data_IF_753128201073
#
_entry.id   IF_753128201073
#
_cell.length_a   1.000
_cell.length_b   1.000
_cell.length_c   1.000
_cell.angle_alpha   90.00
_cell.angle_beta   90.00
_cell.angle_gamma   90.00
#
_symmetry.space_group_name_H-M   'P 1'
#
loop_
_entity.id
_entity.type
_entity.pdbx_description
1 polymer ?
#
# COMPACT_ATOMS: atom_id res chain seq x y z
N UNK A 1 -11.56 -2.10 -23.24
CA UNK A 1 -10.35 -1.89 -22.02
C UNK A 1 -10.52 -0.55 -21.29
N UNK A 2 -10.75 -0.15 -19.59
CA UNK A 2 -10.30 0.82 -19.56
C UNK A 2 -9.30 1.65 -19.55
N UNK A 3 -8.51 2.71 -19.24
CA UNK A 3 -7.33 3.19 -19.28
C UNK A 3 -6.34 2.40 -18.30
N UNK A 4 -6.87 2.46 -17.14
CA UNK A 4 -5.63 1.56 -15.70
C UNK A 4 -6.00 0.16 -16.43
N UNK A 5 -6.98 -0.43 -16.97
CA UNK A 5 -6.43 -1.99 -17.85
C UNK A 5 -5.19 -1.82 -18.70
N UNK A 6 -5.70 -0.99 -19.46
CA UNK A 6 -4.35 -0.51 -20.45
C UNK A 6 -3.09 -0.06 -20.18
N UNK A 7 -2.74 0.20 -19.09
CA UNK A 7 -1.72 1.17 -18.40
C UNK A 7 -1.05 -0.48 -17.49
N UNK A 8 -1.95 -1.43 -16.68
CA UNK A 8 -1.63 -2.62 -16.29
C UNK A 8 -1.08 -3.14 -17.22
N UNK A 9 -1.66 -4.00 -18.25
CA UNK A 9 -1.30 -4.62 -19.17
C UNK A 9 0.32 -4.18 -19.92
N UNK A 10 0.27 -3.07 -20.05
CA UNK A 10 1.69 -2.42 -20.33
C UNK A 10 2.52 -2.52 -19.42
N UNK A 11 2.29 -2.67 -18.75
CA UNK A 11 3.25 -3.11 -17.46
C UNK A 11 3.42 -4.65 -16.94
N UNK A 12 3.23 -5.52 -18.28
CA UNK A 12 2.65 -7.05 -18.09
C UNK A 12 2.14 -7.47 -17.09
N UNK A 13 1.36 -6.84 -15.82
CA UNK A 13 0.24 -7.20 -15.49
C UNK A 13 -1.04 -7.57 -15.77
N UNK A 14 -1.75 -8.80 -15.84
CA UNK A 14 -2.73 -9.75 -16.22
C UNK A 14 -3.98 -9.04 -15.27
N UNK A 15 -4.73 -8.25 -16.23
CA UNK A 15 -6.10 -7.50 -15.48
C UNK A 15 -6.96 -8.71 -15.47
N UNK A 16 -7.55 -8.85 -14.14
CA UNK A 16 -8.39 -10.06 -14.19
C UNK A 16 -10.42 -9.83 -14.51
N UNK A 17 -10.22 -8.49 -14.70
CA UNK A 17 -11.93 -8.05 -15.01
C UNK A 17 -12.01 -6.52 -13.63
N UNK A 18 -13.48 -6.33 -13.54
CA UNK A 18 -14.03 -5.57 -12.83
C UNK A 18 -14.80 -6.41 -11.93
N UNK A 19 -16.03 -5.96 -10.97
CA UNK A 19 -16.96 -6.28 -10.09
C UNK A 19 -16.33 -7.70 -9.72
N UNK A 20 -15.28 -7.36 -8.58
CA UNK A 20 -14.69 -8.35 -7.57
C UNK A 20 -15.62 -8.59 -6.41
N UNK A 21 -16.27 -9.77 -6.34
CA UNK A 21 -16.92 -9.82 -5.18
C UNK A 21 -15.67 -10.45 -3.90
N UNK A 22 -15.34 -9.27 -3.18
CA UNK A 22 -14.61 -9.05 -2.21
C UNK A 22 -15.01 -10.73 -1.06
N UNK A 23 -15.96 -10.62 -0.69
CA UNK A 23 -16.70 -11.43 0.13
C UNK A 23 -16.15 -13.47 -0.23
N UNK A 24 -15.87 -13.35 -1.79
CA UNK A 24 -15.28 -14.39 -2.03
C UNK A 24 -14.11 -15.06 -1.60
N UNK A 25 -13.30 -14.33 -1.30
CA UNK A 25 -11.96 -14.93 -0.49
C UNK A 25 -12.20 -15.04 0.81
N UNK A 26 -13.26 -15.42 1.52
CA UNK A 26 -13.80 -15.32 2.91
C UNK A 26 -13.88 -14.53 3.78
N UNK A 27 -14.27 -14.76 5.12
CA UNK A 27 -14.35 -13.62 6.16
C UNK A 27 -13.04 -13.20 6.80
N UNK A 28 -12.17 -14.31 6.82
CA UNK A 28 -11.37 -14.14 7.71
C UNK A 28 -10.31 -13.09 6.97
N UNK A 29 -10.30 -12.84 5.90
CA UNK A 29 -9.20 -11.85 5.03
C UNK A 29 -9.45 -10.63 5.12
N UNK A 30 -11.12 -10.38 5.55
CA UNK A 30 -11.40 -9.12 5.39
C UNK A 30 -10.94 -8.34 6.87
N UNK A 31 -10.88 -9.26 7.81
CA UNK A 31 -10.62 -9.41 9.35
C UNK A 31 -8.92 -8.89 9.13
N UNK A 32 -8.48 -9.71 8.76
CA UNK A 32 -6.74 -9.45 8.44
C UNK A 32 -6.64 -7.75 7.41
N UNK A 33 -7.34 -7.10 6.55
CA UNK A 33 -7.27 -6.19 6.02
C UNK A 33 -7.48 -4.53 6.60
N UNK A 34 -6.37 -4.18 7.24
CA UNK A 34 -7.07 -2.87 8.03
C UNK A 34 -8.14 -1.50 7.12
N UNK A 35 -7.84 -1.82 6.06
CA UNK A 35 -8.76 -1.38 4.84
C UNK A 35 -10.32 -1.64 5.04
N UNK A 36 -10.73 -3.02 5.34
CA UNK A 36 -11.83 -3.82 5.37
C UNK A 36 -12.74 -4.07 6.57
N UNK A 37 -11.44 -4.82 7.58
CA UNK A 37 -11.74 -5.10 9.06
C UNK A 37 -13.33 -5.13 9.55
N UNK A 38 -13.93 -3.56 9.64
CA UNK A 38 -14.89 -3.26 10.18
C UNK A 38 -16.11 -2.97 8.91
N UNK A 39 -15.81 -3.72 7.48
CA UNK A 39 -17.17 -3.96 7.00
C UNK A 39 -17.62 -5.24 7.01
N UNK A 40 -18.77 -5.24 6.35
CA UNK A 40 -19.55 -6.26 6.46
C UNK A 40 -19.62 -6.79 4.75
N UNK A 41 -19.73 -8.13 4.58
CA UNK A 41 -19.69 -8.70 3.41
C UNK A 41 -20.15 -8.10 2.03
N UNK A 42 -21.21 -7.63 2.36
CA UNK A 42 -22.03 -7.01 1.42
C UNK A 42 -21.15 -5.10 1.30
N UNK A 43 -21.16 -4.38 2.21
CA UNK A 43 -19.89 -3.49 1.60
C UNK A 43 -18.72 -3.70 1.36
N UNK A 44 -18.30 -4.99 1.51
CA UNK A 44 -17.11 -5.22 0.89
C UNK A 44 -17.11 -5.76 -0.36
N UNK A 45 -18.26 -6.08 -0.58
CA UNK A 45 -18.44 -6.38 -2.34
C UNK A 45 -19.16 -4.99 -2.95
N UNK A 46 -19.57 -4.01 -2.82
CA UNK A 46 -19.49 -2.64 -2.97
C UNK A 46 -18.62 -2.04 -3.13
N UNK A 47 -17.40 -2.23 -2.62
CA UNK A 47 -16.36 -1.46 -2.61
C UNK A 47 -15.21 -2.80 -3.88
N UNK A 48 -15.64 -3.77 -3.94
CA UNK A 48 -14.86 -4.73 -4.64
C UNK A 48 -15.49 -4.52 -6.37
N UNK A 49 -16.56 -3.97 -6.74
CA UNK A 49 -17.43 -3.84 -7.51
C UNK A 49 -16.77 -2.84 -8.06
N UNK A 50 -16.35 -1.57 -7.47
CA UNK A 50 -15.51 -0.68 -7.91
C UNK A 50 -14.38 -0.42 -7.96
N UNK A 51 -13.50 -1.54 -7.67
CA UNK A 51 -11.81 -2.50 -7.97
C UNK A 51 -12.11 -2.91 -9.14
N UNK A 52 -10.71 -2.91 -10.02
CA UNK A 52 -10.30 -3.79 -11.07
C UNK A 52 -9.34 -4.45 -10.90
N UNK A 53 -10.04 -5.90 -10.67
CA UNK A 53 -8.55 -6.85 -10.33
C UNK A 53 -7.60 -7.24 -11.13
N UNK A 54 -6.37 -7.77 -10.79
CA UNK A 54 -5.06 -8.06 -11.74
C UNK A 54 -4.56 -8.87 -10.91
N UNK A 55 -3.60 -9.64 -11.79
CA UNK A 55 -2.63 -10.33 -11.00
C UNK A 55 -0.99 -10.28 -11.55
N UNK A 56 0.05 -10.83 -11.20
CA UNK A 56 1.15 -10.86 -11.45
C UNK A 56 2.15 -11.99 -11.11
N UNK A 57 3.18 -12.13 -11.71
CA UNK A 57 3.68 -13.24 -11.36
C UNK A 57 5.45 -12.77 -10.58
N UNK A 58 6.23 -13.76 -9.79
CA UNK A 58 7.19 -13.42 -9.14
C UNK A 58 7.78 -12.32 -9.89
N UNK A 59 8.64 -11.49 -9.31
CA UNK A 59 9.81 -10.71 -9.93
C UNK A 59 9.07 -9.38 -10.89
N UNK A 60 7.64 -9.39 -11.44
CA UNK A 60 6.81 -8.29 -11.28
C UNK A 60 6.87 -6.83 -11.24
N UNK A 61 6.78 -5.81 -11.18
CA UNK A 61 6.56 -4.70 -10.56
C UNK A 61 5.34 -3.73 -10.49
N UNK A 62 4.46 -4.01 -9.73
CA UNK A 62 2.44 -3.44 -9.27
C UNK A 62 2.67 -2.31 -9.39
N UNK A 63 3.89 -1.50 -8.29
CA UNK A 63 3.91 -0.19 -8.63
C UNK A 63 5.64 0.30 -8.74
N UNK A 64 5.56 1.10 -9.75
CA UNK A 64 6.87 1.83 -9.86
C UNK A 64 7.59 3.10 -8.92
N UNK A 65 8.46 3.11 -8.06
CA UNK A 65 9.01 4.32 -7.21
C UNK A 65 8.50 5.72 -8.40
N UNK A 66 8.47 6.80 -8.12
CA UNK A 66 8.23 7.89 -8.94
C UNK A 66 7.15 7.93 -9.96
N UNK A 67 6.88 6.87 -10.33
CA UNK A 67 5.32 7.39 -11.44
C UNK A 67 4.42 7.82 -10.72
N UNK A 68 3.61 8.95 -11.42
CA UNK A 68 2.39 9.41 -10.94
C UNK A 68 0.91 8.51 -10.97
N UNK A 69 0.57 8.19 -10.30
CA UNK A 69 -0.45 7.20 -10.06
C UNK A 69 -2.08 7.51 -9.08
N UNK A 70 -2.73 7.93 -9.23
CA UNK A 70 -4.37 8.12 -8.88
C UNK A 70 -4.82 6.73 -8.76
N UNK A 71 -4.59 5.73 -8.45
CA UNK A 71 -4.83 4.57 -7.63
C UNK A 71 -4.20 4.24 -6.35
N UNK A 72 -4.76 2.87 -5.69
CA UNK A 72 -4.52 2.50 -4.88
C UNK A 72 -4.52 0.80 -4.81
N UNK A 73 -3.95 0.13 -4.21
CA UNK A 73 -4.40 -1.64 -4.59
C UNK A 73 -4.22 -2.10 -3.23
N UNK A 74 -5.17 -2.94 -3.23
CA UNK A 74 -5.04 -4.37 -2.05
C UNK A 74 -4.48 -5.34 -2.76
N UNK A 75 -3.56 -6.24 -1.61
CA UNK A 75 -3.24 -7.34 -2.52
C UNK A 75 -4.68 -8.44 -1.48
N UNK A 76 -4.59 -9.39 -2.63
CA UNK A 76 -5.40 -10.13 -2.31
C UNK A 76 -5.10 -11.68 -2.18
N UNK A 77 -3.78 -11.98 -2.33
CA UNK A 77 -3.41 -13.05 -1.98
C UNK A 77 -1.54 -12.55 -2.26
N UNK A 78 -0.56 -13.69 -1.92
CA UNK A 78 0.80 -13.64 -2.64
C UNK A 78 1.36 -12.60 -1.38
N UNK A 79 2.85 -11.95 -1.61
CA UNK A 79 3.74 -11.44 -1.15
C UNK A 79 4.49 -10.58 -2.17
N UNK A 80 4.52 -9.02 -1.47
CA UNK A 80 5.16 -8.60 -2.25
C UNK A 80 6.28 -7.68 -1.20
N UNK A 81 7.13 -7.12 -1.80
CA UNK A 81 8.58 -6.27 -1.47
C UNK A 81 8.39 -4.69 -1.70
N UNK A 82 8.22 -4.35 -0.90
CA UNK A 82 8.22 -2.23 -0.95
C UNK A 82 9.26 -2.12 -0.39
N UNK A 83 9.90 -1.58 -1.75
CA UNK A 83 11.37 -1.41 -1.70
C UNK A 83 11.66 0.32 -1.77
N UNK A 84 12.45 0.99 -1.85
CA UNK A 84 12.70 2.54 -1.76
C UNK A 84 14.50 2.51 -2.53
N UNK A 85 14.95 3.67 -3.25
CA UNK A 85 15.75 3.65 -3.74
C UNK A 85 16.27 5.15 -3.02
N UNK A 86 17.32 5.18 -1.85
CA UNK A 86 18.21 6.01 -1.31
C UNK A 86 19.46 6.27 -1.49
N UNK A 87 19.84 7.43 -1.34
CA UNK A 87 21.41 7.91 -1.72
C UNK A 87 21.24 8.54 -3.13
N UNK A 88 22.09 9.53 -3.51
CA UNK A 88 21.46 10.49 -4.63
C UNK A 88 22.70 9.45 -5.85
N UNK A 89 23.50 8.91 -5.59
CA UNK A 89 24.06 8.52 -6.70
C UNK A 89 24.74 6.65 -6.89
N UNK A 90 24.41 6.11 -5.38
CA UNK A 90 25.09 4.91 -5.57
C UNK A 90 23.68 3.68 -5.67
N UNK A 91 22.42 4.46 -6.26
CA UNK A 91 21.58 3.12 -6.41
C UNK A 91 21.23 2.27 -5.48
N UNK A 92 21.18 2.38 -4.29
CA UNK A 92 20.69 1.83 -2.91
C UNK A 92 19.75 1.41 -2.73
N UNK A 93 19.24 0.51 -2.83
CA UNK A 93 17.53 0.11 -2.39
C UNK A 93 17.71 -0.34 -0.82
N UNK A 94 16.70 0.55 -0.53
CA UNK A 94 16.57 -0.17 1.17
C UNK A 94 14.73 -1.07 0.75
N UNK A 95 14.47 -2.18 1.77
CA UNK A 95 13.60 -2.57 1.60
C UNK A 95 12.66 -2.25 2.64
N UNK A 96 11.61 -1.10 2.83
CA UNK A 96 10.83 -0.78 3.80
C UNK A 96 9.78 -1.68 4.52
N UNK A 97 9.31 -2.36 3.82
CA UNK A 97 8.45 -3.49 4.06
C UNK A 97 8.34 -4.73 3.19
N UNK A 98 7.86 -5.82 3.92
CA UNK A 98 7.14 -6.91 2.90
C UNK A 98 5.84 -7.38 3.72
N UNK A 99 4.81 -7.14 2.65
CA UNK A 99 3.77 -7.00 2.48
C UNK A 99 3.05 -8.16 2.05
N UNK A 100 1.63 -8.76 2.47
CA UNK A 100 0.75 -9.98 2.40
C UNK A 100 -0.50 -9.80 2.07
N UNK A 101 -1.48 -10.59 1.48
CA UNK A 101 -2.71 -10.30 1.72
C UNK A 101 -3.31 -9.64 2.64
N UNK A 102 -4.42 -8.97 2.46
CA UNK A 102 -4.80 -7.82 3.08
C UNK A 102 -4.15 -6.41 3.55
N UNK A 103 -3.01 -6.03 3.03
CA UNK A 103 -2.28 -5.33 2.96
C UNK A 103 -2.26 -4.04 1.73
N UNK A 104 -2.66 -3.00 1.97
CA UNK A 104 -2.87 -1.71 1.31
C UNK A 104 -2.00 -0.67 0.88
N UNK A 105 -1.94 -0.56 -0.29
CA UNK A 105 -0.41 0.18 -0.54
C UNK A 105 -0.66 1.50 -2.17
N UNK A 106 -0.54 2.76 -2.13
CA UNK A 106 0.09 3.33 -2.93
C UNK A 106 -1.46 4.33 -2.52
N UNK A 107 -2.07 4.54 -1.20
CA UNK A 107 -2.96 5.52 -0.86
C UNK A 107 -2.56 7.06 -0.80
N UNK A 108 -1.25 7.01 -0.39
CA UNK A 108 -0.81 8.20 -0.59
C UNK A 108 -1.02 9.23 -1.80
N UNK A 109 0.05 8.42 -2.88
CA UNK A 109 -0.36 8.95 -4.22
C UNK A 109 -1.90 9.47 -4.56
N UNK A 110 -2.66 7.77 -4.08
CA UNK A 110 -3.83 7.89 -4.77
C UNK A 110 -5.36 9.60 -3.99
N UNK A 111 -4.32 10.01 -2.95
CA UNK A 111 -5.17 11.03 -2.59
C UNK A 111 -4.18 12.43 -2.79
N UNK A 112 -3.07 12.43 -2.49
CA UNK A 112 -2.45 14.02 -2.48
C UNK A 112 -1.96 13.91 -3.70
N UNK A 113 -1.82 13.15 -4.75
CA UNK A 113 -1.36 12.79 -5.78
C UNK A 113 0.06 12.70 -6.54
N UNK A 114 0.91 13.40 -5.48
CA UNK A 114 2.35 13.31 -5.49
C UNK A 114 2.96 11.76 -6.30
N UNK A 115 4.28 11.67 -6.58
CA UNK A 115 4.76 10.45 -7.31
C UNK A 115 4.86 9.33 -6.34
N UNK A 116 4.65 8.08 -6.72
CA UNK A 116 4.81 7.03 -5.97
C UNK A 116 5.89 7.02 -5.17
N UNK A 117 6.26 6.73 -3.46
CA UNK A 117 7.23 7.04 -2.76
C UNK A 117 8.10 5.63 -2.55
N UNK A 118 7.34 4.99 -3.33
CA UNK A 118 8.21 3.47 -3.00
C UNK A 118 7.65 2.32 -4.55
N UNK A 119 8.89 1.77 -5.04
CA UNK A 119 8.18 0.43 -5.33
C UNK A 119 7.81 -0.96 -5.03
N UNK A 120 6.76 -1.40 -5.75
CA UNK A 120 6.21 -2.72 -5.13
C UNK A 120 6.38 -4.00 -6.08
N UNK A 121 7.25 -4.74 -5.69
CA UNK A 121 7.50 -6.17 -6.52
C UNK A 121 6.74 -7.37 -6.10
N UNK A 122 5.96 -8.12 -6.63
CA UNK A 122 5.77 -9.56 -6.49
C UNK A 122 6.92 -10.66 -5.94
N UNK A 123 7.38 -10.85 -4.48
CA UNK A 123 7.91 -11.91 -4.58
C UNK A 123 7.36 -13.52 -5.07
N UNK A 124 6.27 -13.47 -4.93
CA UNK A 124 5.32 -14.88 -5.48
C UNK A 124 4.33 -14.18 -6.50
N UNK A 125 3.45 -15.57 -6.66
CA UNK A 125 2.32 -15.13 -6.92
C UNK A 125 1.50 -14.26 -7.02
N UNK A 126 1.02 -12.94 -7.36
CA UNK A 126 0.40 -12.06 -6.52
C UNK A 126 -1.25 -11.70 -7.31
N UNK A 127 -2.16 -12.10 -6.56
CA UNK A 127 -3.40 -11.08 -6.83
C UNK A 127 -3.79 -9.76 -6.06
N UNK A 128 -4.00 -8.94 -6.87
CA UNK A 128 -4.64 -7.32 -6.31
C UNK A 128 -5.73 -7.06 -6.84
N UNK A 129 -6.20 -6.24 -6.42
CA UNK A 129 -7.55 -5.00 -6.43
C UNK A 129 -7.05 -3.73 -6.32
N UNK A 130 -7.28 -3.24 -7.71
CA UNK A 130 -7.05 -1.68 -7.82
C UNK A 130 -7.88 -0.58 -7.86
N UNK A 131 -8.15 0.28 -6.61
CA UNK A 131 -9.14 1.28 -6.34
C UNK A 131 -8.01 2.82 -7.04
N UNK A 132 -9.52 3.15 -8.08
CA UNK A 132 -8.35 4.42 -8.67
C UNK A 132 -9.39 5.67 -7.47
N UNK A 133 -8.96 6.80 -8.06
CA UNK A 133 -9.72 7.97 -7.19
C UNK A 133 -10.68 8.47 -7.62
N UNK A 134 -10.90 8.19 -8.87
CA UNK A 134 -12.26 8.49 -9.55
C UNK A 134 -13.25 7.16 -9.16
N UNK A 135 -12.71 6.17 -8.94
CA UNK A 135 -13.96 5.13 -8.30
C UNK A 135 -14.12 5.50 -6.63
N UNK A 136 -13.69 6.06 -6.11
CA UNK A 136 -13.56 6.22 -4.43
C UNK A 136 -14.39 7.66 -4.45
N UNK A 137 -14.53 8.62 -5.55
CA UNK A 137 -15.60 9.74 -5.65
C UNK A 137 -16.51 9.23 -6.38
N UNK A 138 -16.85 8.11 -6.87
CA UNK A 138 -17.94 7.25 -7.37
C UNK A 138 -18.56 6.70 -6.38
N UNK A 139 -18.02 6.06 -5.15
CA UNK A 139 -18.33 5.30 -4.46
C UNK A 139 -19.41 6.38 -3.12
N UNK A 140 -18.24 7.33 -3.07
CA UNK A 140 -19.11 8.65 -1.93
C UNK A 140 -20.35 8.81 -2.82
N UNK A 141 -20.71 9.21 -3.93
CA UNK A 141 -21.75 9.39 -4.46
C UNK A 141 -22.90 8.78 -4.29
N UNK A 142 -22.72 7.14 -4.56
CA UNK A 142 -23.06 6.25 -5.42
C UNK A 142 -23.71 5.25 -3.71
N UNK A 143 -22.68 5.36 -3.00
CA UNK A 143 -23.10 4.57 -1.41
C UNK A 143 -22.32 5.16 -0.47
N UNK A 144 -23.14 6.56 -0.28
CA UNK A 144 -22.35 7.30 0.94
C UNK A 144 -21.67 6.89 1.86
N UNK A 145 -22.49 6.05 2.54
CA UNK A 145 -22.01 5.63 4.11
C UNK A 145 -21.00 4.34 3.71
N UNK A 146 -20.82 3.85 2.51
CA UNK A 146 -19.65 3.10 2.61
C UNK A 146 -18.41 3.86 1.92
N UNK A 147 -18.84 4.39 1.04
CA UNK A 147 -17.78 5.79 1.20
C UNK A 147 -16.90 6.42 1.85
N UNK A 148 -17.90 7.00 2.97
CA UNK A 148 -17.45 7.54 3.77
C UNK A 148 -16.59 6.77 5.28
N UNK A 149 -17.35 5.71 4.99
CA UNK A 149 -16.47 4.34 5.76
C UNK A 149 -14.82 4.09 5.41
N UNK A 150 -15.33 4.38 3.77
CA UNK A 150 -13.67 3.96 3.29
C UNK A 150 -12.68 4.85 3.56
N UNK A 151 -13.41 6.18 3.46
CA UNK A 151 -12.25 6.92 3.46
C UNK A 151 -12.13 7.29 5.59
N UNK A 152 -12.66 6.89 6.69
CA UNK A 152 -12.47 6.71 7.74
C UNK A 152 -10.74 5.87 7.76
N UNK A 153 -10.98 4.57 6.81
CA UNK A 153 -9.78 3.37 7.42
C UNK A 153 -8.98 3.97 6.25
N UNK A 154 -9.03 4.61 5.73
CA UNK A 154 -8.07 5.01 4.71
C UNK A 154 -6.96 6.08 5.53
N UNK A 155 -7.64 6.81 6.10
CA UNK A 155 -7.47 8.06 7.18
C UNK A 155 -6.94 7.12 8.21
N UNK A 156 -7.73 6.39 8.99
CA UNK A 156 -6.84 5.59 9.90
C UNK A 156 -6.00 4.46 9.66
N UNK A 157 -5.62 4.03 8.34
CA UNK A 157 -4.10 3.62 7.84
C UNK A 157 -3.29 4.14 7.71
N UNK A 158 -3.60 5.84 7.63
CA UNK A 158 -2.24 6.70 7.25
C UNK A 158 -2.09 7.17 8.33
N UNK A 159 -2.62 7.59 9.33
CA UNK A 159 -2.31 8.12 10.79
C UNK A 159 -1.79 6.78 11.55
N UNK A 160 -2.02 5.37 11.31
CA UNK A 160 -1.15 4.16 12.05
C UNK A 160 0.24 4.14 11.52
N UNK A 161 0.12 4.37 10.15
CA UNK A 161 1.52 4.61 9.08
C UNK A 161 2.48 5.40 9.99
N UNK A 162 2.15 7.01 10.24
CA UNK A 162 2.61 8.11 10.46
C UNK A 162 3.07 7.85 12.23
N UNK A 163 2.59 7.40 12.78
CA UNK A 163 2.99 6.75 14.15
C UNK A 163 3.83 5.86 14.03
N UNK A 164 4.00 4.51 13.68
CA UNK A 164 4.72 3.83 12.88
C UNK A 164 6.12 4.18 12.73
N UNK A 165 6.01 5.50 11.70
CA UNK A 165 7.14 6.19 11.05
C UNK A 165 7.64 7.25 12.36
N UNK A 166 6.75 7.78 12.89
CA UNK A 166 7.27 8.74 13.72
C UNK A 166 8.54 8.08 15.01
N UNK A 167 7.41 6.95 15.36
CA UNK A 167 8.41 5.82 16.59
C UNK A 167 9.59 5.34 16.24
N UNK A 168 9.70 4.83 14.72
CA UNK A 168 10.85 4.13 14.83
C UNK A 168 11.81 5.92 14.34
N UNK A 169 11.52 7.11 14.30
CA UNK A 169 12.44 7.96 14.13
C UNK A 169 13.04 8.51 15.51
N UNK A 170 11.90 8.29 16.16
CA UNK A 170 12.86 8.44 17.93
C UNK A 170 13.52 7.34 18.15
N UNK A 171 13.31 6.07 18.57
CA UNK A 171 14.26 5.17 18.19
C UNK A 171 15.44 5.01 18.00
N UNK A 172 15.41 5.65 16.61
CA UNK A 172 17.07 5.95 15.60
C UNK A 172 17.56 7.50 16.34
N UNK A 173 17.03 8.29 16.70
CA UNK A 173 17.52 9.42 17.63
C UNK A 173 17.89 9.19 19.13
N UNK A 174 17.60 8.61 19.43
CA UNK A 174 17.45 7.89 20.90
C UNK A 174 18.68 7.18 20.71
N UNK A 175 18.96 6.08 20.16
CA UNK A 175 20.09 5.43 19.99
C UNK A 175 21.44 5.97 19.46
N UNK A 176 21.73 6.90 18.70
CA UNK A 176 22.91 8.12 18.42
C UNK A 176 22.93 8.87 19.75
N UNK A 177 22.02 9.37 20.84
CA UNK A 177 22.56 10.38 21.93
C UNK A 177 23.02 8.86 22.88
N UNK A 178 22.59 7.50 22.52
CA UNK A 178 23.30 7.23 23.45
C UNK A 178 24.64 6.69 22.93
N UNK A 179 24.97 6.47 22.03
CA UNK A 179 26.17 6.53 21.12
C UNK A 179 27.38 7.72 21.24
N UNK A 180 26.29 8.50 21.11
CA UNK A 180 27.28 9.77 21.27
C UNK A 180 28.26 9.94 23.06
N UNK A 181 26.91 9.41 24.17
CA UNK A 181 27.63 9.47 25.56
C UNK A 181 28.61 8.49 26.09
N UNK A 182 28.55 7.21 25.28
CA UNK A 182 29.22 6.38 25.34
C UNK A 182 31.02 6.93 24.74
N UNK A 183 30.63 7.30 23.76
CA UNK A 183 32.43 8.18 23.08
C UNK A 183 33.07 9.06 23.65
N UNK A 184 31.90 9.67 24.95
CA UNK A 184 33.04 10.70 25.20
C UNK A 184 33.31 10.37 27.03
N UNK A 185 33.23 9.17 27.41
CA UNK A 185 33.69 8.74 28.26
C UNK A 185 35.35 8.45 28.98
N UNK A 186 35.59 7.97 27.69
CA UNK A 186 36.91 7.35 26.87
C UNK A 186 38.18 8.20 27.40
N UNK A 187 38.02 9.62 26.85
CA UNK A 187 38.81 10.25 26.79
C UNK A 187 39.07 11.19 27.40
N UNK A 188 38.82 10.54 29.18
CA UNK A 188 39.44 11.30 30.47
C UNK A 188 40.55 10.84 31.25
N UNK A 189 41.47 9.75 30.52
CA UNK A 189 42.31 8.80 31.43
C UNK A 189 43.50 9.19 30.52
N UNK A 190 44.13 10.23 30.36
CA UNK A 190 45.23 9.86 30.07
C UNK A 190 46.03 11.61 30.57
#
# INVERSE_FOLDING_TARGET
MTPLETSLARAGLEPTGTGLKLSAFGPHWLHDSPLLEDFTLAEADIVGAAMLGARATAGQVLVAEGEVGDWMLVVLSGTVDVTRRVGADLGETVRLAVIRAGATVGEMSMLDGEPRYASCTAIDAVEFAVLTRQAVARLIHEHPAVGAKLLVKITQLLAQRLRNTTQQLTRLLDSRTQQGAAGRGENRAL
#
